data_IF_012312407623
#
_entry.id   IF_012312407623
#
_cell.length_a   1.000
_cell.length_b   1.000
_cell.length_c   1.000
_cell.angle_alpha   90.00
_cell.angle_beta   90.00
_cell.angle_gamma   90.00
#
_symmetry.space_group_name_H-M   'P 1'
#
loop_
_entity.id
_entity.type
_entity.pdbx_description
1 polymer ?
#
# COMPACT_ATOMS: atom_id res chain seq x y z
N UNK A 1 18.47 -7.39 -7.25
CA UNK A 1 18.13 -7.12 -6.38
C UNK A 1 17.72 -7.48 -5.13
N UNK A 2 17.51 -6.92 -3.94
CA UNK A 2 17.55 -7.02 -2.58
C UNK A 2 15.76 -7.26 -2.65
N UNK A 3 15.33 -8.03 -1.66
CA UNK A 3 14.27 -7.57 -0.99
C UNK A 3 13.01 -6.63 -1.07
N UNK A 4 13.87 -5.58 -0.54
CA UNK A 4 12.97 -4.42 -0.19
C UNK A 4 12.93 -3.43 -1.58
N UNK A 5 14.32 -3.62 -2.31
CA UNK A 5 14.07 -3.24 -3.92
C UNK A 5 12.80 -3.75 -4.33
N UNK A 6 12.69 -4.56 -4.90
CA UNK A 6 12.07 -5.41 -5.43
C UNK A 6 10.64 -5.03 -5.21
N UNK A 7 10.43 -5.26 -4.14
CA UNK A 7 9.01 -4.95 -3.54
C UNK A 7 8.40 -3.45 -3.98
N UNK A 8 9.20 -2.92 -3.60
CA UNK A 8 9.03 -1.14 -3.95
C UNK A 8 9.05 -1.33 -5.37
N UNK A 9 9.99 -1.89 -6.32
CA UNK A 9 9.69 -1.66 -7.73
C UNK A 9 8.23 -2.57 -8.22
N UNK A 10 7.95 -3.71 -7.50
CA UNK A 10 6.08 -3.95 -7.88
C UNK A 10 5.29 -3.08 -7.37
N UNK A 11 5.56 -2.68 -6.23
CA UNK A 11 4.26 -1.68 -5.69
C UNK A 11 4.04 -0.58 -6.89
N UNK A 12 5.34 0.32 -6.97
CA UNK A 12 5.66 1.60 -7.72
C UNK A 12 5.44 1.34 -9.51
N UNK A 13 5.40 0.22 -9.75
CA UNK A 13 5.04 -0.62 -11.34
C UNK A 13 3.53 -0.59 -11.14
N UNK A 14 2.37 -1.31 -9.85
CA UNK A 14 1.12 -1.07 -9.68
C UNK A 14 0.22 0.42 -9.60
N UNK A 15 1.12 0.85 -8.31
CA UNK A 15 0.08 2.18 -8.04
C UNK A 15 1.14 3.76 -8.59
N UNK A 16 2.00 3.42 -8.67
CA UNK A 16 2.98 4.78 -8.74
C UNK A 16 4.04 4.74 -10.18
N UNK A 17 3.45 4.20 -11.19
CA UNK A 17 4.06 3.83 -12.21
C UNK A 17 5.21 4.83 -12.65
N UNK A 18 4.98 6.30 -12.50
CA UNK A 18 6.12 7.34 -13.20
C UNK A 18 6.94 7.65 -11.87
N UNK A 19 6.93 6.26 -11.05
CA UNK A 19 8.21 6.00 -9.68
C UNK A 19 8.96 5.07 -9.59
N UNK A 20 8.64 3.92 -10.74
CA UNK A 20 9.28 2.98 -11.01
C UNK A 20 10.60 3.08 -10.81
N UNK A 21 11.37 3.78 -11.95
CA UNK A 21 12.56 3.89 -12.00
C UNK A 21 13.76 4.05 -11.00
N UNK A 22 12.89 4.54 -10.23
CA UNK A 22 13.54 4.71 -8.94
C UNK A 22 12.83 3.93 -7.48
N UNK A 23 11.98 3.53 -8.14
CA UNK A 23 11.38 2.63 -6.81
C UNK A 23 12.74 1.81 -5.98
N UNK A 24 12.93 1.12 -6.73
CA UNK A 24 14.07 0.14 -5.59
C UNK A 24 15.15 1.24 -4.45
N UNK A 25 15.86 2.35 -5.24
CA UNK A 25 16.50 3.08 -4.54
C UNK A 25 15.69 3.99 -3.56
N UNK A 26 14.27 4.20 -4.10
CA UNK A 26 13.17 4.83 -2.75
C UNK A 26 13.11 3.64 -1.10
N UNK A 27 13.04 2.88 -1.92
CA UNK A 27 12.44 1.42 -0.87
C UNK A 27 13.64 1.49 -0.30
N UNK A 28 14.77 1.28 -1.01
CA UNK A 28 16.31 1.29 0.00
C UNK A 28 16.50 1.88 1.04
N UNK A 29 16.41 3.63 0.58
CA UNK A 29 16.34 4.57 1.01
C UNK A 29 15.40 4.64 2.43
N UNK A 30 14.40 4.28 2.28
CA UNK A 30 13.36 4.20 3.17
C UNK A 30 13.72 3.23 4.53
N UNK A 31 14.06 1.50 3.80
CA UNK A 31 14.40 0.49 4.74
C UNK A 31 15.46 0.63 5.12
N UNK A 32 16.55 1.62 4.99
CA UNK A 32 17.78 1.94 5.50
C UNK A 32 17.57 3.06 7.06
N UNK A 33 16.77 4.18 6.76
CA UNK A 33 15.72 4.65 8.07
C UNK A 33 16.65 5.92 7.76
N UNK A 34 16.73 6.12 9.45
CA UNK A 34 17.40 7.63 9.43
C UNK A 34 17.48 8.85 8.79
N UNK A 35 18.78 9.65 8.45
CA UNK A 35 18.50 10.77 7.59
C UNK A 35 18.13 10.30 5.91
N UNK A 36 18.34 9.16 5.55
CA UNK A 36 18.29 8.60 4.30
C UNK A 36 16.83 8.53 3.96
N UNK A 37 15.57 7.75 4.79
CA UNK A 37 14.12 7.91 4.82
C UNK A 37 13.98 9.48 5.09
N UNK A 38 14.40 9.91 6.28
CA UNK A 38 14.16 11.40 6.12
C UNK A 38 14.29 12.44 5.13
N UNK A 39 15.20 11.96 4.53
CA UNK A 39 15.77 13.00 2.65
C UNK A 39 14.37 12.97 1.97
N UNK A 40 13.44 11.49 1.87
CA UNK A 40 12.48 11.29 1.12
C UNK A 40 11.46 12.04 1.66
N UNK A 41 11.09 12.73 2.83
CA UNK A 41 10.01 13.91 2.77
C UNK A 41 10.44 15.20 2.64
N UNK A 42 9.80 16.12 2.16
CA UNK A 42 9.70 17.45 2.24
C UNK A 42 9.94 18.39 3.62
N UNK A 43 11.36 19.08 4.05
CA UNK A 43 11.95 19.46 5.25
C UNK A 43 11.05 20.96 5.66
N UNK A 44 10.30 20.87 6.64
CA UNK A 44 9.60 22.30 6.72
C UNK A 44 10.49 23.52 6.68
N UNK A 45 10.29 24.44 6.16
CA UNK A 45 11.05 25.45 5.34
C UNK A 45 12.45 25.12 4.52
N UNK A 46 11.89 24.03 4.01
CA UNK A 46 12.66 23.94 2.51
C UNK A 46 12.17 25.38 1.63
N UNK A 47 13.60 26.10 1.24
CA UNK A 47 13.27 26.92 0.08
C UNK A 47 12.90 26.55 -1.21
N UNK A 48 12.03 27.33 -2.09
CA UNK A 48 11.09 27.15 -3.12
C UNK A 48 12.62 27.07 -4.12
N UNK A 49 13.34 26.43 -4.73
CA UNK A 49 14.22 26.64 -5.87
C UNK A 49 14.95 25.50 -5.90
N UNK A 50 15.46 24.28 -5.11
CA UNK A 50 15.68 22.90 -5.20
C UNK A 50 15.18 22.06 -6.07
N UNK A 51 15.10 21.77 -7.06
CA UNK A 51 14.71 20.93 -8.08
C UNK A 51 13.42 20.24 -7.46
N UNK A 52 12.14 20.30 -8.26
CA UNK A 52 11.63 21.22 -8.96
C UNK A 52 10.18 20.61 -8.60
N UNK A 53 8.90 21.36 -9.56
CA UNK A 53 7.85 22.15 -9.47
C UNK A 53 6.89 21.50 -8.50
N UNK A 54 6.43 22.34 -7.37
CA UNK A 54 5.78 21.53 -6.68
C UNK A 54 5.97 20.83 -5.32
N UNK A 55 6.63 20.65 -4.92
CA UNK A 55 7.84 20.03 -3.72
C UNK A 55 6.67 18.71 -3.34
N UNK A 56 5.70 18.30 -3.37
CA UNK A 56 4.81 17.00 -2.97
C UNK A 56 5.68 16.13 -2.95
N UNK A 57 5.56 15.37 -2.30
CA UNK A 57 5.55 13.99 -1.66
C UNK A 57 5.88 13.02 -2.95
N UNK A 58 7.08 12.27 -3.27
CA UNK A 58 5.99 11.08 -4.10
C UNK A 58 5.07 10.20 -3.54
N UNK A 59 4.07 9.50 -4.56
CA UNK A 59 3.50 8.92 -3.91
C UNK A 59 3.77 7.24 -3.33
N UNK A 60 4.94 6.43 -3.81
CA UNK A 60 6.09 5.52 -3.43
C UNK A 60 6.20 6.09 -1.77
N UNK A 61 7.34 7.12 -1.24
CA UNK A 61 7.39 7.22 -0.16
C UNK A 61 6.33 7.27 0.41
N UNK A 62 5.04 8.06 0.44
CA UNK A 62 4.13 7.71 1.33
C UNK A 62 3.38 6.87 1.45
N UNK A 63 3.64 5.81 0.38
CA UNK A 63 2.63 4.32 0.43
C UNK A 63 3.42 3.53 1.38
N UNK A 64 5.26 3.55 1.40
CA UNK A 64 6.22 2.64 1.93
C UNK A 64 5.79 3.00 3.91
N UNK A 65 5.63 4.34 3.67
CA UNK A 65 5.44 4.96 5.32
C UNK A 65 3.74 4.45 5.90
N UNK A 66 2.96 4.18 4.81
CA UNK A 66 1.54 3.62 5.18
C UNK A 66 2.10 2.31 5.56
N UNK A 67 2.44 1.36 4.72
CA UNK A 67 2.97 0.28 5.04
C UNK A 67 3.47 -0.07 6.34
N UNK A 68 4.67 0.74 6.43
CA UNK A 68 4.99 0.69 7.70
C UNK A 68 4.67 0.34 8.48
N UNK A 69 3.91 1.73 9.04
CA UNK A 69 2.82 1.98 9.71
C UNK A 69 1.89 0.79 10.19
N UNK A 70 1.54 -0.20 9.18
CA UNK A 70 0.50 -0.85 9.08
C UNK A 70 0.59 -2.14 9.24
N UNK A 71 1.94 -2.35 9.26
CA UNK A 71 2.82 -3.58 9.30
C UNK A 71 2.64 -4.51 10.17
N UNK A 72 2.22 -4.09 11.74
CA UNK A 72 1.71 -5.43 12.23
C UNK A 72 0.56 -6.25 12.32
N UNK A 73 -0.60 -4.73 11.82
CA UNK A 73 -1.66 -5.24 11.28
C UNK A 73 -2.06 -6.36 10.08
N UNK A 74 -1.05 -5.57 8.97
CA UNK A 74 -0.87 -6.59 7.75
C UNK A 74 -0.26 -7.78 8.16
N UNK A 75 0.65 -7.95 8.87
CA UNK A 75 1.17 -9.31 9.01
C UNK A 75 0.67 -10.22 10.28
N UNK A 76 -0.72 -9.83 11.00
CA UNK A 76 -1.44 -10.84 11.41
C UNK A 76 -2.53 -11.00 10.35
N UNK A 77 -3.26 -10.45 9.37
CA UNK A 77 -3.89 -10.20 8.06
C UNK A 77 -3.09 -11.57 6.98
N UNK A 78 -1.94 -11.42 6.96
CA UNK A 78 -1.04 -12.31 5.86
C UNK A 78 -0.85 -13.48 6.71
N UNK A 79 -0.67 -13.67 7.38
CA UNK A 79 -0.97 -15.20 9.30
C UNK A 79 -2.05 -15.87 8.95
N UNK A 80 -2.75 -15.28 8.56
CA UNK A 80 -4.84 -15.95 8.51
C UNK A 80 -4.58 -17.39 8.44
N UNK A 81 -5.40 -18.24 8.84
CA UNK A 81 -5.73 -19.43 8.63
C UNK A 81 -6.38 -19.26 6.69
N UNK A 82 -7.38 -18.47 6.81
CA UNK A 82 -8.20 -18.64 5.94
C UNK A 82 -8.02 -17.65 4.50
N UNK A 83 -6.60 -17.26 4.51
CA UNK A 83 -6.07 -16.48 3.61
C UNK A 83 -6.66 -16.48 2.05
N UNK A 84 -7.00 -17.19 1.83
CA UNK A 84 -7.71 -17.99 0.16
C UNK A 84 -8.97 -16.62 0.36
N UNK A 85 -9.28 -16.63 1.36
CA UNK A 85 -11.06 -16.21 1.50
C UNK A 85 -10.62 -14.56 0.91
N UNK A 86 -9.73 -14.08 1.92
CA UNK A 86 -9.31 -12.78 2.05
C UNK A 86 -8.84 -12.25 0.62
N UNK A 87 -8.12 -12.70 -0.18
CA UNK A 87 -7.47 -12.92 -1.63
C UNK A 87 -7.99 -12.69 -2.46
N UNK A 88 -9.94 -13.32 -2.24
CA UNK A 88 -10.85 -13.41 -3.12
C UNK A 88 -11.93 -12.21 -3.20
N UNK A 89 -11.72 -11.81 -1.74
CA UNK A 89 -12.69 -10.47 -1.78
C UNK A 89 -11.73 -9.46 -2.19
N UNK A 90 -10.70 -9.26 -1.88
CA UNK A 90 -9.24 -8.22 -2.41
C UNK A 90 -9.61 -8.34 -3.74
N UNK A 91 -9.06 -9.46 -4.12
CA UNK A 91 -9.03 -8.91 -5.86
C UNK A 91 -10.18 -8.51 -6.81
N UNK A 92 -11.82 -9.18 -5.78
CA UNK A 92 -13.18 -8.78 -6.33
C UNK A 92 -12.91 -7.11 -6.42
N UNK A 93 -13.16 -6.76 -5.17
CA UNK A 93 -12.86 -5.17 -4.59
C UNK A 93 -12.06 -4.58 -5.77
N UNK A 94 -10.74 -4.97 -6.30
CA UNK A 94 -9.75 -4.46 -6.89
C UNK A 94 -10.55 -4.01 -8.76
N UNK A 95 -11.31 -5.82 -8.88
CA UNK A 95 -12.05 -5.37 -10.06
C UNK A 95 -13.41 -4.78 -10.37
N UNK A 96 -14.04 -4.56 -9.23
CA UNK A 96 -14.79 -3.34 -9.31
C UNK A 96 -14.91 -1.97 -9.51
N UNK A 97 -13.28 -1.55 -9.08
CA UNK A 97 -12.70 -0.40 -8.96
C UNK A 97 -11.99 0.18 -10.31
N UNK A 98 -11.50 -0.89 -10.72
CA UNK A 98 -11.12 -0.73 -12.40
C UNK A 98 -11.94 0.07 -13.30
N UNK A 99 -11.53 1.30 -13.62
CA UNK A 99 -12.93 1.60 -14.83
C UNK A 99 -12.88 0.96 -15.74
N UNK A 100 -14.10 0.60 -16.43
CA UNK A 100 -14.67 -0.39 -17.42
C UNK A 100 -14.15 0.65 -18.73
N UNK A 101 -13.33 0.30 -18.80
CA UNK A 101 -13.47 1.20 -20.74
C UNK A 101 -14.06 -0.31 -21.45
N UNK A 102 -15.30 0.49 -21.60
CA UNK A 102 -16.13 -0.27 -22.33
C UNK A 102 -18.00 -0.60 -21.77
N UNK A 103 -18.89 0.15 -22.29
CA UNK A 103 -20.12 -0.12 -22.41
C UNK A 103 -20.48 -1.89 -21.27
N UNK A 104 -21.03 -1.62 -20.04
CA UNK A 104 -21.94 -2.50 -19.74
C UNK A 104 -22.42 -1.92 -18.38
N UNK A 105 -23.95 -1.74 -18.15
CA UNK A 105 -24.46 -1.81 -17.27
C UNK A 105 -24.41 -2.10 -16.55
N UNK A 106 -24.47 -1.89 -15.17
CA UNK A 106 -24.67 -2.86 -14.07
C UNK A 106 -25.77 -3.20 -13.79
N UNK A 107 -26.41 -4.48 -13.99
CA UNK A 107 -27.32 -5.01 -12.84
C UNK A 107 -26.55 -5.83 -11.98
N UNK A 108 -26.32 -5.19 -10.59
CA UNK A 108 -26.31 -6.07 -9.31
C UNK A 108 -26.74 -5.59 -7.88
N UNK A 109 -28.01 -5.55 -7.62
CA UNK A 109 -28.20 -5.64 -6.09
C UNK A 109 -27.39 -5.89 -5.15
N UNK A 110 -26.77 -4.66 -4.87
CA UNK A 110 -26.17 -5.30 -3.74
C UNK A 110 -26.85 -5.32 -2.41
N UNK A 111 -27.04 -6.19 -1.92
CA UNK A 111 -27.64 -6.65 -1.00
C UNK A 111 -26.55 -7.23 0.10
N UNK A 112 -27.13 -6.07 1.20
CA UNK A 112 -26.66 -6.00 2.41
C UNK A 112 -26.80 -6.88 3.47
N UNK A 113 -26.18 -8.04 3.24
CA UNK A 113 -26.40 -9.24 4.18
C UNK A 113 -25.00 -8.93 5.13
N UNK A 114 -25.59 -8.01 6.26
CA UNK A 114 -25.46 -7.59 7.77
C UNK A 114 -25.57 -9.26 8.54
N UNK A 115 -24.56 -10.27 8.08
CA UNK A 115 -23.63 -11.36 8.74
C UNK A 115 -22.96 -10.55 9.91
N UNK A 116 -22.71 -10.73 11.11
CA UNK A 116 -21.76 -10.22 11.92
C UNK A 116 -20.26 -11.11 11.47
N UNK A 117 -19.50 -10.22 11.10
CA UNK A 117 -18.39 -10.46 9.97
C UNK A 117 -17.47 -11.21 10.58
N UNK A 118 -17.51 -12.62 9.50
CA UNK A 118 -16.50 -13.42 10.42
C UNK A 118 -15.09 -12.71 10.47
N UNK A 119 -13.74 -12.70 11.60
CA UNK A 119 -13.01 -11.94 12.17
C UNK A 119 -12.07 -11.63 11.09
N UNK A 120 -11.85 -12.83 10.43
CA UNK A 120 -11.52 -12.26 8.61
C UNK A 120 -11.52 -10.96 7.90
N UNK A 121 -13.26 -10.93 7.84
CA UNK A 121 -13.38 -10.01 7.23
C UNK A 121 -13.67 -8.80 7.71
N UNK A 122 -13.26 -8.76 9.08
CA UNK A 122 -13.36 -7.83 10.17
C UNK A 122 -12.01 -7.20 9.84
N UNK A 123 -10.76 -7.79 9.45
CA UNK A 123 -9.54 -8.03 9.99
C UNK A 123 -9.19 -7.10 8.34
N UNK A 124 -9.76 -7.82 7.55
CA UNK A 124 -9.16 -7.19 6.62
C UNK A 124 -9.82 -5.57 6.45
N UNK A 125 -11.29 -5.67 6.59
CA UNK A 125 -11.97 -3.96 6.25
C UNK A 125 -11.30 -3.27 6.95
N UNK A 126 -10.89 -3.91 8.72
CA UNK A 126 -9.63 -3.23 9.45
C UNK A 126 -8.06 -2.52 9.00
N UNK A 127 -7.97 -3.66 7.90
CA UNK A 127 -6.65 -3.21 7.15
C UNK A 127 -6.79 -2.42 6.14
N UNK A 128 -8.12 -2.19 5.23
CA UNK A 128 -8.59 -1.16 4.51
C UNK A 128 -8.11 0.21 4.82
N UNK A 129 -9.00 0.18 5.94
CA UNK A 129 -9.53 1.50 6.81
C UNK A 129 -7.88 2.05 7.11
N UNK A 130 -7.64 1.32 7.69
CA UNK A 130 -6.03 1.74 8.42
C UNK A 130 -4.90 2.33 7.49
N UNK A 131 -4.40 1.52 6.45
CA UNK A 131 -3.98 1.65 5.18
C UNK A 131 -4.73 3.43 4.43
N UNK A 132 -5.89 3.18 4.14
CA UNK A 132 -6.84 4.59 3.44
C UNK A 132 -6.72 5.66 4.41
N UNK A 133 -6.60 5.62 5.59
CA UNK A 133 -6.94 6.60 7.00
C UNK A 133 -5.13 7.01 6.72
N UNK A 134 -4.24 6.52 6.91
CA UNK A 134 -2.69 6.53 6.55
C UNK A 134 -2.57 7.40 5.12
N UNK A 135 -2.64 6.54 4.76
CA UNK A 135 -2.41 7.22 2.74
C UNK A 135 -2.75 8.40 2.59
N UNK A 136 -4.29 8.91 3.22
CA UNK A 136 -5.28 10.53 3.10
C UNK A 136 -4.78 11.37 4.11
N UNK A 137 -4.17 10.76 5.49
CA UNK A 137 -3.39 11.67 6.09
C UNK A 137 -1.91 12.05 6.02
N UNK A 138 -1.37 11.25 5.10
CA UNK A 138 -0.18 11.79 4.47
C UNK A 138 -0.30 12.96 3.04
N UNK A 139 -1.65 13.36 2.42
CA UNK A 139 -2.00 13.94 1.91
C UNK A 139 -2.61 13.35 0.12
N UNK A 140 -2.58 11.88 0.21
CA UNK A 140 -3.23 11.32 -0.93
C UNK A 140 -4.86 11.76 -0.61
N UNK A 141 -5.35 11.94 -2.19
CA UNK A 141 -6.75 12.09 -2.35
C UNK A 141 -7.53 10.96 -1.80
N UNK A 142 -8.46 11.22 -1.28
CA UNK A 142 -9.98 9.97 -0.16
C UNK A 142 -9.75 8.58 -1.46
N UNK A 143 -10.01 9.01 -2.52
CA UNK A 143 -11.00 8.23 -3.20
C UNK A 143 -9.40 7.53 -4.39
N UNK A 144 -8.18 8.03 -4.47
CA UNK A 144 -7.00 7.54 -4.41
C UNK A 144 -6.46 6.44 -3.63
N UNK A 145 -6.72 6.89 -2.10
CA UNK A 145 -5.94 6.30 -0.98
C UNK A 145 -6.99 4.91 -1.03
N UNK A 146 -8.24 4.75 -1.44
CA UNK A 146 -9.38 3.96 -1.40
C UNK A 146 -8.38 2.99 -2.18
N UNK A 147 -8.73 3.25 -3.69
CA UNK A 147 -7.88 2.26 -4.46
C UNK A 147 -6.19 1.44 -4.67
N UNK A 148 -5.70 2.73 -3.70
CA UNK A 148 -4.29 2.40 -3.58
C UNK A 148 -3.78 0.94 -2.40
N UNK A 149 -4.96 1.65 -1.70
CA UNK A 149 -4.67 0.45 -0.14
C UNK A 149 -5.69 -0.85 -0.87
N UNK A 150 -6.24 -1.29 -1.79
CA UNK A 150 -6.88 -2.41 -2.20
C UNK A 150 -5.48 -2.78 -2.84
N UNK A 151 -5.20 -1.96 -4.25
CA UNK A 151 -3.83 -2.20 -4.87
C UNK A 151 -2.80 -3.48 -3.69
N UNK A 152 -2.62 -1.90 -2.74
CA UNK A 152 -1.41 -2.88 -2.22
C UNK A 152 -1.51 -4.17 -1.55
N UNK A 153 -2.86 -4.08 -1.28
CA UNK A 153 -3.60 -5.55 -0.51
C UNK A 153 -3.63 -6.55 -1.42
N UNK A 154 -3.85 -6.48 -2.36
CA UNK A 154 -3.90 -7.56 -3.61
C UNK A 154 -2.77 -7.70 -3.78
N UNK A 155 -1.51 -6.90 -3.87
CA UNK A 155 -0.20 -7.29 -4.22
C UNK A 155 0.42 -8.05 -2.38
N UNK A 156 0.25 -7.83 -1.78
CA UNK A 156 0.82 -7.67 -0.91
C UNK A 156 0.07 -9.49 -0.56
N UNK A 157 -0.97 -9.83 -0.82
CA UNK A 157 -1.53 -11.47 -0.56
C UNK A 157 -1.12 -11.89 -1.76
N UNK A 158 -0.33 -11.78 -2.95
CA UNK A 158 0.32 -12.81 -3.85
C UNK A 158 1.50 -13.40 -3.48
N UNK A 159 2.26 -12.94 -2.53
CA UNK A 159 3.29 -13.62 -2.04
C UNK A 159 3.43 -13.41 -0.28
N UNK A 160 2.24 -13.73 0.53
CA UNK A 160 1.85 -13.22 1.97
C UNK A 160 3.78 -13.66 3.10
N UNK A 161 4.06 -14.70 2.35
CA UNK A 161 5.44 -14.80 2.88
C UNK A 161 6.36 -13.83 2.68
N UNK A 162 6.70 -13.55 2.10
CA UNK A 162 7.77 -12.36 1.18
C UNK A 162 7.35 -11.21 1.48
N UNK A 163 5.86 -10.85 1.47
CA UNK A 163 5.31 -9.85 1.71
C UNK A 163 5.23 -8.79 3.34
N UNK A 164 5.31 -10.43 4.16
CA UNK A 164 5.59 -10.46 5.90
C UNK A 164 7.05 -10.15 5.72
N UNK A 165 7.60 -10.65 5.20
CA UNK A 165 9.35 -10.28 5.21
C UNK A 165 10.11 -8.87 5.01
N UNK A 166 9.34 -8.21 3.72
CA UNK A 166 9.06 -6.85 3.16
C UNK A 166 8.43 -5.57 4.55
N UNK A 167 7.42 -6.22 5.21
CA UNK A 167 6.89 -5.14 5.82
C UNK A 167 7.64 -5.24 7.06
N UNK A 168 8.89 -6.17 7.41
CA UNK A 168 9.56 -6.29 8.73
C UNK A 168 11.20 -5.01 8.64
N UNK A 169 11.29 -5.63 7.15
CA UNK A 169 12.99 -4.58 6.64
C UNK A 169 12.39 -3.24 6.57
N UNK A 170 10.87 -3.36 6.51
CA UNK A 170 10.48 -1.29 6.62
C UNK A 170 10.54 -0.54 7.63
N UNK A 171 10.32 -1.83 8.81
CA UNK A 171 10.19 -1.43 10.53
C UNK A 171 11.68 -1.34 10.79
N UNK A 172 12.82 -1.45 10.04
CA UNK A 172 13.93 -2.15 10.30
C UNK A 172 14.24 -2.95 10.98
N UNK A 173 12.98 -4.20 11.39
CA UNK A 173 13.48 -5.44 12.08
C UNK A 173 13.82 -6.32 11.18
N UNK A 174 14.81 -6.09 10.20
CA UNK A 174 15.45 -6.88 9.19
C UNK A 174 16.56 -7.22 10.52
N UNK A 175 17.04 -8.42 10.55
CA UNK A 175 18.44 -9.29 11.69
C UNK A 175 19.45 -8.90 10.33
N UNK A 176 20.25 -8.24 11.18
CA UNK A 176 21.92 -8.01 11.04
C UNK A 176 22.17 -9.27 11.19
#
# INVERSE_FOLDING_TARGET
MDLVGGWALKIAKRVAPEEADFAAEVGQAFASGGRARAALFPRPGAEPGGWGPTALIGDLPVILRALADCAESLRYLLGTPQLANIVAIVSLGVAMRRPKSGDREPDAENDSDERPGDPETVALHSAVEQLRGRLANDGMPRPRAELVAYELLDELLSDPAAASEFLRALKGESRG
#
